data_IF_006311435041
#
_entry.id   IF_006311435041
#
_cell.length_a   1.000
_cell.length_b   1.000
_cell.length_c   1.000
_cell.angle_alpha   90.00
_cell.angle_beta   90.00
_cell.angle_gamma   90.00
#
_symmetry.space_group_name_H-M   'P 1'
#
loop_
_entity.id
_entity.type
_entity.pdbx_description
1 polymer ?
#
# COMPACT_ATOMS: atom_id res chain seq x y z
N UNK A 1 -16.89 -11.08 -2.16
CA UNK A 1 -17.25 -9.38 -2.36
C UNK A 1 -17.21 -8.89 -1.10
N UNK A 2 -17.34 -9.97 -0.04
CA UNK A 2 -17.05 -9.37 1.64
C UNK A 2 -15.95 -8.93 2.35
N UNK A 3 -14.81 -9.25 1.72
CA UNK A 3 -13.45 -8.79 2.18
C UNK A 3 -13.21 -7.43 1.44
N UNK A 4 -13.64 -6.43 0.44
CA UNK A 4 -13.70 -5.77 0.09
C UNK A 4 -14.49 -4.80 0.42
N UNK A 5 -15.48 -5.37 1.08
CA UNK A 5 -16.19 -4.42 2.03
C UNK A 5 -15.82 -4.00 3.24
N UNK A 6 -15.36 -5.28 4.15
CA UNK A 6 -14.09 -5.15 5.43
C UNK A 6 -13.01 -4.24 5.02
N UNK A 7 -12.35 -4.29 4.20
CA UNK A 7 -11.19 -3.35 3.76
C UNK A 7 -11.81 -1.92 4.00
N UNK A 8 -12.85 -1.88 2.97
CA UNK A 8 -13.82 -0.63 3.47
C UNK A 8 -14.03 0.14 4.52
N UNK A 9 -13.94 -0.42 5.40
CA UNK A 9 -14.76 -0.52 7.09
C UNK A 9 -12.99 0.12 7.44
N UNK A 10 -12.38 -1.15 7.32
CA UNK A 10 -10.84 -0.38 7.75
C UNK A 10 -10.09 0.60 7.75
N UNK A 11 -10.83 1.11 6.37
CA UNK A 11 -9.98 2.39 5.24
C UNK A 11 -10.65 3.39 6.57
N UNK A 12 -12.10 3.58 6.23
CA UNK A 12 -12.66 4.61 7.33
C UNK A 12 -12.44 4.58 8.64
N UNK A 13 -12.12 3.23 9.16
CA UNK A 13 -11.76 3.49 10.84
C UNK A 13 -10.64 4.21 10.73
N UNK A 14 -9.70 3.77 9.99
CA UNK A 14 -8.29 4.32 9.83
C UNK A 14 -8.15 5.95 9.30
N UNK A 15 -9.28 6.21 8.76
CA UNK A 15 -9.58 7.52 8.21
C UNK A 15 -9.87 8.69 9.46
N UNK A 16 -10.53 8.04 10.17
CA UNK A 16 -10.79 8.52 11.23
C UNK A 16 -9.57 8.99 12.66
N UNK A 17 -9.16 7.82 12.78
CA UNK A 17 -8.15 7.76 13.97
C UNK A 17 -6.57 8.30 13.32
N UNK A 18 -5.93 8.25 11.82
CA UNK A 18 -5.08 8.85 11.33
C UNK A 18 -4.56 10.17 11.17
N UNK A 19 -4.12 10.86 11.60
CA UNK A 19 -4.08 11.87 11.38
C UNK A 19 -3.04 12.33 9.84
N UNK A 20 -3.25 13.29 9.14
CA UNK A 20 -2.47 13.73 7.68
C UNK A 20 -2.35 12.46 6.48
N UNK A 21 -1.17 11.69 5.95
CA UNK A 21 -1.94 11.11 4.81
C UNK A 21 -1.85 9.44 5.36
N UNK A 22 -2.87 8.67 4.42
CA UNK A 22 -2.62 7.13 4.61
C UNK A 22 -2.71 7.17 3.00
N UNK A 23 -1.37 5.99 3.39
CA UNK A 23 -1.17 5.48 1.75
C UNK A 23 -1.89 4.10 1.24
N UNK A 24 -2.20 3.45 0.72
CA UNK A 24 -3.21 1.77 0.69
C UNK A 24 -2.78 1.80 -0.81
N UNK A 25 -1.48 0.60 -0.52
CA UNK A 25 -1.09 -0.11 -1.91
C UNK A 25 -1.85 -1.34 -2.29
N UNK A 26 -2.05 -1.39 -3.35
CA UNK A 26 -2.93 -2.64 -4.00
C UNK A 26 -2.18 -3.61 -5.29
N UNK A 27 -2.29 -5.11 -5.07
CA UNK A 27 -1.55 -5.76 -6.13
C UNK A 27 -1.59 -5.30 -7.17
N UNK A 28 -2.45 -4.67 -8.26
CA UNK A 28 -3.12 -4.32 -9.53
C UNK A 28 -3.89 -3.02 -9.17
N UNK A 29 -3.88 -2.19 -10.77
CA UNK A 29 -5.02 -0.91 -11.07
C UNK A 29 -6.34 -1.70 -10.98
N UNK A 30 -6.43 -2.82 -11.41
CA UNK A 30 -7.59 -3.81 -11.51
C UNK A 30 -8.00 -4.25 -10.53
N UNK A 31 -7.50 -4.64 -9.29
CA UNK A 31 -7.88 -4.70 -8.21
C UNK A 31 -8.44 -3.27 -7.44
N UNK A 32 -7.42 -2.69 -7.52
CA UNK A 32 -8.14 -1.15 -6.96
C UNK A 32 -9.42 -0.66 -7.52
N UNK A 33 -9.50 -0.67 -8.91
CA UNK A 33 -10.53 -0.65 -9.97
C UNK A 33 -11.91 -1.13 -9.19
N UNK A 34 -11.43 -2.37 -8.93
CA UNK A 34 -12.96 -3.82 -8.22
C UNK A 34 -13.17 -2.69 -7.11
N UNK A 35 -11.97 -2.65 -6.03
CA UNK A 35 -12.42 -2.10 -4.80
C UNK A 35 -12.99 -0.84 -4.54
N UNK A 36 -12.61 -0.06 -5.45
CA UNK A 36 -13.54 1.89 -5.46
C UNK A 36 -14.94 1.70 -6.13
N UNK A 37 -15.20 0.65 -7.14
CA UNK A 37 -16.29 0.39 -7.55
C UNK A 37 -17.31 0.12 -6.44
N UNK A 38 -16.52 -1.29 -5.86
CA UNK A 38 -17.55 -1.83 -4.53
C UNK A 38 -17.92 -0.90 -3.52
N UNK A 39 -16.97 -0.31 -3.39
CA UNK A 39 -16.95 1.23 -2.25
C UNK A 39 -17.77 2.35 -2.57
N UNK A 40 -17.91 2.73 -4.05
CA UNK A 40 -18.69 3.18 -4.47
C UNK A 40 -20.41 3.03 -4.47
N UNK A 41 -20.78 1.45 -4.85
CA UNK A 41 -22.10 0.92 -4.77
C UNK A 41 -22.49 1.04 -3.11
N UNK A 42 -21.52 0.77 -1.99
CA UNK A 42 -22.01 0.51 -0.63
C UNK A 42 -21.74 1.91 -0.10
N UNK A 43 -21.58 2.47 -0.76
CA UNK A 43 -21.29 4.15 0.24
C UNK A 43 -19.93 4.70 0.84
N UNK A 44 -19.45 3.04 1.07
CA UNK A 44 -18.23 3.35 1.51
C UNK A 44 -17.45 4.16 1.62
N UNK A 45 -17.33 5.11 -0.04
CA UNK A 45 -16.15 5.58 -0.58
C UNK A 45 -16.94 7.31 -0.01
N UNK A 46 -17.83 7.54 -0.47
CA UNK A 46 -18.55 8.10 0.23
C UNK A 46 -17.94 9.12 1.59
N UNK A 47 -18.68 7.84 2.71
CA UNK A 47 -17.84 8.33 4.04
C UNK A 47 -16.43 8.56 4.50
N UNK A 48 -15.70 7.57 3.72
CA UNK A 48 -14.17 7.71 3.53
C UNK A 48 -13.78 9.19 2.96
N UNK A 49 -14.18 9.58 2.18
CA UNK A 49 -14.21 10.60 1.21
C UNK A 49 -14.89 12.37 1.93
N UNK A 50 -15.57 12.01 2.83
CA UNK A 50 -16.17 13.09 3.80
C UNK A 50 -14.92 13.39 5.15
N UNK A 51 -13.99 12.04 5.35
CA UNK A 51 -13.11 12.45 6.14
C UNK A 51 -11.74 12.31 5.77
N UNK A 52 -11.05 11.98 5.06
CA UNK A 52 -9.96 12.37 3.97
C UNK A 52 -10.56 12.26 2.75
N UNK A 53 -9.76 13.49 1.44
CA UNK A 53 -9.34 13.52 0.30
C UNK A 53 -9.05 12.14 -0.49
N UNK A 54 -9.94 11.88 -1.62
CA UNK A 54 -9.27 10.32 -2.10
C UNK A 54 -8.26 10.58 -2.90
N UNK A 55 -7.20 10.18 -3.34
CA UNK A 55 -6.63 10.56 -4.16
C UNK A 55 -6.30 8.79 -4.98
N UNK A 56 -5.76 8.87 -6.10
CA UNK A 56 -5.71 7.67 -7.30
C UNK A 56 -4.49 7.97 -7.86
N UNK A 57 -3.54 6.88 -7.76
CA UNK A 57 -2.55 6.69 -8.70
C UNK A 57 -2.89 6.67 -9.90
N UNK A 58 -2.50 7.49 -10.96
CA UNK A 58 -2.47 8.22 -12.86
C UNK A 58 -2.40 6.73 -13.08
N UNK A 59 -2.45 6.02 -14.18
CA UNK A 59 -2.03 5.36 -15.22
C UNK A 59 -1.21 6.04 -16.00
N UNK A 60 -1.12 7.36 -16.20
CA UNK A 60 -0.01 7.74 -17.22
C UNK A 60 0.93 9.02 -15.69
N UNK A 61 2.30 8.90 -16.31
CA UNK A 61 3.69 9.83 -15.41
C UNK A 61 3.67 10.96 -15.44
N UNK A 62 2.65 11.57 -16.95
CA UNK A 62 2.33 12.95 -16.65
C UNK A 62 1.68 13.59 -15.53
N UNK A 63 0.47 13.14 -15.44
CA UNK A 63 -0.40 13.15 -14.07
C UNK A 63 -0.23 13.18 -12.78
N UNK A 64 0.97 12.36 -12.65
CA UNK A 64 1.57 11.83 -11.31
C UNK A 64 1.87 13.12 -10.36
N UNK A 65 2.78 14.02 -11.12
CA UNK A 65 3.52 15.07 -10.31
C UNK A 65 2.25 15.80 -9.66
N UNK A 66 1.32 16.05 -10.56
CA UNK A 66 -0.25 17.20 -9.93
C UNK A 66 -0.95 16.57 -9.17
N UNK A 67 -1.38 14.94 -9.53
CA UNK A 67 -1.72 14.05 -8.30
C UNK A 67 -1.27 14.40 -6.82
N UNK A 68 0.22 14.24 -7.03
CA UNK A 68 1.46 14.21 -5.60
C UNK A 68 1.02 15.57 -5.00
N UNK A 69 0.78 16.81 -5.31
CA UNK A 69 1.25 18.04 -5.04
C UNK A 69 -0.35 18.17 -4.70
N UNK A 70 -1.38 17.81 -4.99
CA UNK A 70 -2.56 18.16 -4.82
C UNK A 70 -3.10 17.12 -3.17
N UNK A 71 -2.65 16.16 -3.55
CA UNK A 71 -2.49 15.09 -1.90
C UNK A 71 -1.68 15.70 -0.98
N UNK A 72 -0.27 16.34 -1.19
CA UNK A 72 0.53 16.41 -0.37
C UNK A 72 -0.15 17.99 0.45
N UNK A 73 -0.72 18.93 -0.16
CA UNK A 73 -1.39 19.65 0.39
C UNK A 73 -2.70 19.32 0.92
N UNK A 74 -3.94 18.25 0.84
CA UNK A 74 -4.48 18.07 1.60
C UNK A 74 -3.67 17.51 2.84
N UNK A 75 -2.77 16.38 2.64
CA UNK A 75 -2.48 15.77 4.31
C UNK A 75 -2.13 17.62 5.05
N UNK A 76 -1.21 18.34 4.45
CA UNK A 76 -0.70 19.50 5.23
C UNK A 76 -2.02 20.35 5.79
N UNK A 77 -3.10 20.47 5.34
CA UNK A 77 -4.55 21.01 5.81
C UNK A 77 -5.05 20.46 6.67
N UNK A 78 -4.64 19.35 7.05
CA UNK A 78 -5.30 17.98 8.23
C UNK A 78 -5.19 19.09 9.66
N UNK A 79 -4.05 19.58 10.28
CA UNK A 79 -3.51 20.39 11.06
C UNK A 79 -4.44 21.54 11.82
N UNK A 80 -5.61 21.61 10.69
CA UNK A 80 -6.57 22.66 11.16
C UNK A 80 -8.21 22.25 11.34
N UNK A 81 -8.70 21.02 10.95
CA UNK A 81 -9.65 20.73 10.64
C UNK A 81 -9.93 19.06 10.73
N UNK A 82 -8.95 18.25 11.33
CA UNK A 82 -9.14 17.32 11.57
C UNK A 82 -9.20 16.35 9.93
N UNK A 83 -8.99 16.83 8.91
CA UNK A 83 -8.56 16.35 7.42
C UNK A 83 -7.48 16.04 7.00
N UNK A 84 -7.50 14.60 6.25
CA UNK A 84 -6.51 14.36 5.77
C UNK A 84 -6.34 13.75 4.38
N UNK A 85 -5.64 13.10 3.94
CA UNK A 85 -5.48 12.62 2.24
C UNK A 85 -5.10 11.07 2.09
N UNK A 86 -6.01 10.27 1.62
CA UNK A 86 -5.68 8.76 1.37
C UNK A 86 -5.35 8.43 -0.25
N UNK A 87 -4.20 7.90 -0.17
CA UNK A 87 -3.73 7.76 -1.56
C UNK A 87 -4.03 6.32 -2.06
N UNK A 88 -4.78 5.56 -2.93
CA UNK A 88 -4.93 4.36 -3.65
C UNK A 88 -3.91 4.36 -4.31
N UNK A 89 -2.66 3.27 -4.38
CA UNK A 89 -1.67 3.49 -5.08
C UNK A 89 -1.34 1.62 -5.49
N UNK A 90 -0.40 1.76 -6.26
CA UNK A 90 -0.47 -0.10 -6.42
C UNK A 90 1.07 -0.25 -6.58
N UNK A 91 1.35 -1.56 -5.77
CA UNK A 91 2.77 -1.85 -5.45
C UNK A 91 3.16 -2.56 -6.79
N UNK A 92 5.01 -1.66 -7.11
CA UNK A 92 5.31 -1.79 -8.33
C UNK A 92 5.13 -0.90 -9.25
N UNK A 93 4.21 0.05 -8.59
CA UNK A 93 3.72 1.46 -9.38
C UNK A 93 4.74 2.40 -9.48
N UNK A 94 4.69 3.46 -10.29
CA UNK A 94 5.44 4.71 -10.57
C UNK A 94 6.01 5.50 -9.26
N UNK A 95 5.17 4.73 -7.92
CA UNK A 95 4.97 5.67 -6.69
C UNK A 95 6.24 4.99 -5.73
N UNK A 96 6.12 3.36 -5.97
CA UNK A 96 6.91 3.01 -5.06
C UNK A 96 8.24 3.08 -5.46
N UNK A 97 9.37 3.67 -6.28
CA UNK A 97 10.40 3.33 -6.61
C UNK A 97 11.09 4.72 -6.71
N UNK A 98 10.24 5.65 -6.14
CA UNK A 98 11.04 7.33 -6.41
C UNK A 98 9.80 8.96 -5.78
N UNK A 99 9.55 8.20 -4.57
CA UNK A 99 8.25 9.48 -3.78
C UNK A 99 9.32 8.85 -2.50
N UNK A 100 10.23 10.58 -2.04
CA UNK A 100 10.04 10.14 -0.26
C UNK A 100 8.59 10.73 0.22
N UNK A 101 8.34 9.94 0.89
CA UNK A 101 7.12 10.58 1.87
C UNK A 101 7.69 11.20 3.29
N UNK A 102 7.57 12.19 3.31
CA UNK A 102 7.95 12.86 4.40
C UNK A 102 6.73 12.36 5.51
N UNK A 103 7.16 12.72 7.18
CA UNK A 103 6.01 12.23 7.99
C UNK A 103 4.83 12.06 7.75
N UNK A 104 4.23 13.90 7.61
CA UNK A 104 3.03 14.22 7.07
C UNK A 104 2.11 13.49 6.13
N UNK A 105 2.92 12.81 5.53
CA UNK A 105 2.54 12.31 3.64
C UNK A 105 2.20 10.85 3.73
N UNK A 106 2.85 10.25 4.96
CA UNK A 106 2.65 8.24 4.93
C UNK A 106 2.20 7.79 6.35
N UNK A 107 1.92 9.07 6.98
CA UNK A 107 1.46 8.58 8.54
C UNK A 107 0.74 7.08 9.02
N UNK A 108 0.03 6.31 7.89
CA UNK A 108 -0.04 5.11 7.80
C UNK A 108 -0.24 5.07 6.95
N UNK A 109 0.53 3.41 6.45
CA UNK A 109 0.43 2.88 4.79
C UNK A 109 0.14 1.31 5.78
N UNK A 110 -0.69 1.19 4.37
CA UNK A 110 -1.75 -0.24 4.31
C UNK A 110 -1.51 -0.86 2.88
N UNK A 111 -0.99 -1.91 3.30
CA UNK A 111 -0.75 -3.44 2.46
C UNK A 111 -2.14 -4.28 1.91
N UNK A 112 -2.38 -3.97 0.85
CA UNK A 112 -3.70 -5.02 0.69
C UNK A 112 -3.13 -6.02 -0.01
N UNK A 113 -3.31 -7.09 0.91
CA UNK A 113 -2.73 -8.50 0.86
C UNK A 113 -0.68 -8.41 0.43
N UNK A 114 -0.23 -9.49 0.73
CA UNK A 114 1.60 -9.67 0.60
C UNK A 114 1.71 -9.88 -0.73
N UNK A 115 3.03 -8.67 -1.12
CA UNK A 115 3.72 -8.70 -2.94
C UNK A 115 4.29 -9.95 -2.81
N UNK A 116 4.10 -11.54 -2.27
CA UNK A 116 4.68 -12.56 -2.80
C UNK A 116 4.72 -12.76 -4.52
N UNK A 117 5.78 -13.26 -4.49
CA UNK A 117 6.56 -13.91 -6.00
C UNK A 117 5.67 -15.21 -6.25
N UNK A 118 5.18 -15.50 -7.55
CA UNK A 118 4.10 -16.44 -7.82
C UNK A 118 5.13 -18.16 -7.22
N UNK A 119 4.76 -18.59 -6.01
CA UNK A 119 5.39 -19.73 -5.56
C UNK A 119 5.42 -20.76 -6.74
N UNK A 120 4.81 -21.05 -8.00
CA UNK A 120 4.92 -21.95 -9.37
C UNK A 120 5.91 -21.59 -9.85
N UNK A 121 6.61 -20.43 -9.82
CA UNK A 121 7.76 -20.00 -10.74
C UNK A 121 9.06 -21.61 -10.67
N UNK A 122 9.24 -22.03 -11.44
CA UNK A 122 10.46 -23.00 -11.83
C UNK A 122 11.32 -22.66 -11.21
N UNK A 123 12.08 -21.17 -11.07
CA UNK A 123 13.72 -20.29 -10.57
C UNK A 123 13.16 -20.16 -9.49
N UNK A 124 11.99 -19.94 -9.20
CA UNK A 124 11.85 -19.89 -7.51
C UNK A 124 12.04 -21.01 -6.97
N UNK A 125 11.41 -22.03 -7.42
CA UNK A 125 11.06 -23.24 -6.61
C UNK A 125 12.21 -24.11 -6.37
N UNK A 126 13.46 -23.96 -7.66
CA UNK A 126 14.55 -24.42 -7.51
C UNK A 126 15.42 -23.65 -6.63
N UNK A 127 15.48 -22.47 -6.21
CA UNK A 127 16.27 -21.38 -5.43
C UNK A 127 15.63 -21.67 -4.22
N UNK A 128 14.44 -22.32 -3.58
CA UNK A 128 14.44 -22.28 -2.11
C UNK A 128 14.57 -23.98 -1.97
N UNK A 129 14.46 -25.13 -3.03
CA UNK A 129 15.01 -26.36 -2.79
C UNK A 129 16.58 -26.25 -2.70
N UNK A 130 17.03 -25.48 -3.50
CA UNK A 130 18.66 -25.50 -2.79
C UNK A 130 18.80 -24.35 -1.75
N UNK A 131 18.47 -23.76 -1.61
CA UNK A 131 18.66 -22.84 -0.22
C UNK A 131 18.37 -24.12 1.27
N UNK A 132 17.28 -24.68 1.11
CA UNK A 132 16.91 -25.94 1.95
C UNK A 132 17.72 -27.16 2.18
N UNK A 133 18.23 -27.30 1.19
CA UNK A 133 19.32 -28.07 1.24
C UNK A 133 20.48 -27.71 1.93
N UNK A 134 20.61 -26.68 2.22
CA UNK A 134 22.34 -25.97 3.09
C UNK A 134 21.86 -25.70 4.25
N UNK A 135 20.67 -25.15 4.31
CA UNK A 135 20.05 -25.29 5.42
C UNK A 135 18.24 -25.35 5.68
N UNK A 136 17.67 -26.23 6.90
CA UNK A 136 16.07 -26.73 6.01
C UNK A 136 15.56 -25.04 6.85
N UNK A 137 14.64 -24.47 6.01
CA UNK A 137 14.13 -23.16 6.36
C UNK A 137 14.20 -22.41 5.26
N UNK A 138 15.24 -22.12 5.16
CA UNK A 138 16.03 -21.32 4.14
C UNK A 138 14.99 -20.84 3.12
N UNK A 139 14.66 -21.92 2.20
CA UNK A 139 13.86 -21.13 1.14
C UNK A 139 12.70 -20.89 1.97
N UNK A 140 11.99 -20.64 2.49
CA UNK A 140 10.80 -20.35 3.38
C UNK A 140 11.47 -18.73 3.65
N UNK A 141 12.08 -18.33 4.55
CA UNK A 141 13.02 -17.42 4.42
C UNK A 141 13.34 -16.53 3.14
N UNK A 142 13.66 -17.35 2.75
CA UNK A 142 14.24 -16.61 1.04
C UNK A 142 12.40 -15.99 0.34
N UNK A 143 11.86 -16.54 0.37
CA UNK A 143 10.27 -16.48 0.15
C UNK A 143 9.72 -14.96 0.93
N UNK A 144 9.79 -15.42 2.14
CA UNK A 144 9.40 -14.00 2.84
C UNK A 144 9.92 -12.92 2.72
N UNK A 145 11.38 -12.83 2.48
CA UNK A 145 12.83 -12.12 2.34
C UNK A 145 12.15 -11.29 0.77
N UNK A 146 11.49 -11.93 -0.50
CA UNK A 146 11.23 -11.02 -1.44
C UNK A 146 10.10 -10.62 -1.64
N UNK A 147 9.00 -11.44 -0.51
CA UNK A 147 7.95 -10.18 -0.44
C UNK A 147 8.47 -8.63 0.58
N UNK A 148 9.02 -9.34 1.85
CA UNK A 148 9.34 -7.88 2.76
C UNK A 148 9.83 -6.92 2.01
N UNK A 149 10.96 -7.05 0.70
CA UNK A 149 11.41 -6.15 0.28
C UNK A 149 10.78 -5.48 -1.04
N UNK A 150 9.35 -6.25 -1.40
CA UNK A 150 8.92 -5.41 -2.19
C UNK A 150 7.78 -4.68 -1.35
N UNK A 151 7.60 -4.66 -0.23
CA UNK A 151 6.85 -3.89 1.01
C UNK A 151 7.51 -2.90 0.78
N UNK A 152 9.13 -3.11 1.61
CA UNK A 152 9.94 -1.81 2.07
C UNK A 152 10.28 -0.88 0.85
N UNK A 153 10.50 -1.00 -0.39
CA UNK A 153 10.62 -0.26 -1.40
C UNK A 153 9.30 0.46 -1.86
N UNK A 154 8.12 -0.06 -1.92
CA UNK A 154 6.54 0.77 -1.64
C UNK A 154 6.80 1.53 -0.87
N UNK A 155 7.19 1.46 0.07
CA UNK A 155 7.10 2.73 1.48
C UNK A 155 8.25 3.60 1.56
N UNK A 156 9.35 3.18 0.59
CA UNK A 156 10.45 4.03 0.20
C UNK A 156 12.24 3.88 0.91
N UNK A 157 12.05 2.87 2.00
CA UNK A 157 13.14 2.55 1.72
C UNK A 157 14.06 1.24 1.65
N UNK A 158 15.07 1.27 0.81
CA UNK A 158 14.87 0.43 -0.11
C UNK A 158 16.09 -0.01 0.84
N UNK A 159 16.89 0.40 2.11
CA UNK A 159 18.21 -0.10 2.51
C UNK A 159 17.99 -0.43 4.02
N UNK A 160 16.73 -0.07 4.40
CA UNK A 160 16.56 -0.72 5.87
C UNK A 160 16.46 -1.98 6.34
N UNK A 161 16.81 -2.53 6.83
CA UNK A 161 16.68 -4.02 7.64
C UNK A 161 15.38 -4.22 8.38
N UNK A 162 14.86 -5.18 7.98
CA UNK A 162 13.58 -5.62 8.42
C UNK A 162 12.85 -5.27 9.40
N UNK A 163 11.80 -3.96 9.67
CA UNK A 163 11.11 -3.63 10.29
C UNK A 163 10.01 -4.83 10.73
N UNK A 164 10.14 -5.24 12.31
CA UNK A 164 9.73 -6.27 12.50
C UNK A 164 8.28 -5.38 13.21
N UNK A 165 7.57 -5.83 11.91
CA UNK A 165 5.99 -5.94 12.69
C UNK A 165 5.00 -6.58 13.09
N UNK A 166 5.66 -8.02 13.49
CA UNK A 166 4.90 -8.81 14.47
C UNK A 166 4.09 -7.98 14.85
N UNK A 167 2.49 -8.37 14.73
CA UNK A 167 1.54 -8.21 15.43
C UNK A 167 1.73 -9.32 16.58
N UNK A 168 1.68 -8.69 17.92
CA UNK A 168 1.54 -9.69 18.96
C UNK A 168 0.33 -9.42 19.70
#
# INVERSE_FOLDING_TARGET
MEALDELGRILLNLSRVVPGGVVVFFPSYRFEDNAVRRWQTTTQYEQIQAKKAIFREPKKSDELAEVLTQYSAACSRGNSSGSGAMLLSVVGGKMSEGINFSDELARCVVMVGMPYPNARDSELVEKMAFLDKKHPGSGRQFYESLCMKAVNQSIGMPNSTPFDMSIH
#
